data_IF_882720224230
#
_entry.id   IF_882720224230
#
_cell.length_a   1.000
_cell.length_b   1.000
_cell.length_c   1.000
_cell.angle_alpha   90.00
_cell.angle_beta   90.00
_cell.angle_gamma   90.00
#
_symmetry.space_group_name_H-M   'P 1'
#
loop_
_entity.id
_entity.type
_entity.pdbx_description
1 polymer ?
#
# COMPACT_ATOMS: atom_id res chain seq x y z
N UNK A 1 5.19 2.15 12.31
CA UNK A 1 4.44 3.13 11.10
C UNK A 1 3.17 2.82 10.61
N UNK A 2 2.90 4.32 10.32
CA UNK A 2 1.49 4.30 10.22
C UNK A 2 0.94 4.33 8.51
N UNK A 3 0.25 3.89 8.07
CA UNK A 3 0.13 4.45 6.55
C UNK A 3 -1.30 4.40 6.20
N UNK A 4 -1.49 5.39 5.78
CA UNK A 4 -3.08 6.15 5.55
C UNK A 4 -3.55 6.00 4.05
N UNK A 5 -4.50 6.21 3.60
CA UNK A 5 -4.92 7.25 2.28
C UNK A 5 -4.69 8.01 2.03
N UNK A 6 -3.74 8.43 1.03
CA UNK A 6 -2.84 9.49 0.34
C UNK A 6 -1.54 9.48 0.88
N UNK A 7 -1.29 8.86 1.80
CA UNK A 7 0.35 8.54 1.46
C UNK A 7 0.99 7.88 0.73
N UNK A 8 2.64 8.48 0.38
CA UNK A 8 3.05 8.25 -0.70
C UNK A 8 3.84 6.51 0.26
N UNK A 9 4.48 5.65 -0.95
CA UNK A 9 4.97 4.60 -0.30
C UNK A 9 5.76 4.06 -1.38
N UNK A 10 6.13 2.87 -1.02
CA UNK A 10 7.68 2.62 -2.18
C UNK A 10 7.33 0.96 -1.39
N UNK A 11 7.14 -0.40 -2.70
CA UNK A 11 7.03 -1.48 -2.66
C UNK A 11 8.42 -1.74 -3.69
N UNK A 12 9.12 -2.16 -3.43
CA UNK A 12 10.26 -2.15 -4.21
C UNK A 12 11.12 -1.47 -4.25
N UNK A 13 11.12 -1.10 -5.98
CA UNK A 13 11.69 0.38 -6.75
C UNK A 13 10.62 1.24 -6.82
N UNK A 14 9.02 0.72 -6.74
CA UNK A 14 8.25 1.69 -6.97
C UNK A 14 7.71 2.04 -6.44
N UNK A 15 7.24 3.33 -6.46
CA UNK A 15 6.70 4.46 -5.68
C UNK A 15 5.18 4.79 -6.02
N UNK A 16 4.29 4.34 -5.01
CA UNK A 16 3.24 4.06 -5.30
C UNK A 16 2.28 5.44 -4.47
N UNK A 17 0.80 5.77 -4.33
CA UNK A 17 -0.07 6.76 -3.70
C UNK A 17 -1.23 5.36 -2.91
N UNK A 18 -1.33 5.78 -1.52
CA UNK A 18 -2.11 4.82 -0.91
C UNK A 18 -3.63 5.19 -1.51
N UNK A 19 -4.72 4.30 -2.04
CA UNK A 19 -5.99 4.95 -2.67
C UNK A 19 -7.25 4.62 -1.75
N UNK A 20 -6.66 3.64 -0.62
CA UNK A 20 -7.51 3.14 0.55
C UNK A 20 -7.20 3.31 1.89
N UNK A 21 -8.17 3.11 2.75
CA UNK A 21 -7.72 2.96 4.17
C UNK A 21 -7.27 0.93 4.44
N UNK A 22 -6.17 0.97 5.33
CA UNK A 22 -6.17 -0.23 5.26
C UNK A 22 -7.54 -1.55 5.87
N UNK A 23 -7.63 -2.52 5.72
CA UNK A 23 -8.09 -3.49 6.02
C UNK A 23 -7.60 -4.58 5.95
N UNK A 24 -8.38 -5.38 6.96
CA UNK A 24 -7.88 -7.00 7.13
C UNK A 24 -8.61 -8.28 6.68
N UNK A 25 -7.69 -8.84 5.43
CA UNK A 25 -8.79 -9.98 5.44
C UNK A 25 -8.16 -11.29 6.86
N UNK A 26 -9.76 -12.03 6.75
CA UNK A 26 -10.10 -12.84 8.34
C UNK A 26 -8.98 -14.34 7.95
N UNK A 27 -8.57 -14.73 6.86
CA UNK A 27 -7.89 -15.83 6.28
C UNK A 27 -6.47 -15.81 6.44
N UNK A 28 -5.61 -14.37 6.62
CA UNK A 28 -4.71 -14.81 7.16
C UNK A 28 -4.38 -13.67 7.98
N UNK A 29 -5.08 -12.90 8.73
CA UNK A 29 -5.00 -12.26 9.76
C UNK A 29 -4.15 -10.78 9.22
N UNK A 30 -4.00 -10.43 8.06
CA UNK A 30 -2.85 -9.26 7.80
C UNK A 30 -3.30 -8.41 7.17
N UNK A 31 -2.90 -7.10 7.24
CA UNK A 31 -3.38 -6.03 7.34
C UNK A 31 -3.05 -5.19 5.82
N UNK A 32 -3.99 -5.05 4.88
CA UNK A 32 -3.73 -4.85 3.10
C UNK A 32 -3.98 -3.34 3.29
N UNK A 33 -3.88 -3.07 1.80
CA UNK A 33 -3.84 -2.07 1.36
C UNK A 33 -4.02 -1.64 -0.21
N UNK A 34 -4.22 -1.05 -0.66
CA UNK A 34 -4.85 -0.58 -2.56
C UNK A 34 -3.47 0.62 -2.45
N UNK A 35 -2.80 0.30 -3.39
CA UNK A 35 -1.40 1.15 -3.99
C UNK A 35 -2.06 1.56 -5.58
N UNK A 36 -2.02 2.69 -6.25
CA UNK A 36 -1.45 2.91 -7.15
C UNK A 36 -0.52 3.27 -7.45
N UNK A 37 -0.09 2.60 -8.74
CA UNK A 37 1.31 2.84 -9.05
C UNK A 37 1.36 3.34 -10.51
N UNK A 38 1.51 4.39 -10.58
CA UNK A 38 1.38 6.01 -11.97
C UNK A 38 2.60 5.37 -12.98
N UNK A 39 3.48 4.80 -12.35
CA UNK A 39 4.58 4.32 -13.69
C UNK A 39 4.43 3.17 -14.21
N UNK A 40 3.49 2.42 -13.81
CA UNK A 40 2.80 1.15 -14.34
C UNK A 40 1.27 1.51 -14.78
N UNK A 41 0.47 2.25 -14.28
CA UNK A 41 -0.37 2.36 -14.04
C UNK A 41 -1.52 1.08 -13.77
N UNK A 42 -1.00 0.64 -12.41
CA UNK A 42 -1.92 -0.12 -11.58
C UNK A 42 -1.91 -0.36 -10.71
N UNK A 43 -3.27 -0.64 -10.06
CA UNK A 43 -3.33 -0.95 -8.54
C UNK A 43 -3.19 -1.94 -7.92
N UNK A 44 -2.17 -2.04 -6.88
CA UNK A 44 -1.97 -3.28 -6.14
C UNK A 44 -2.45 -3.14 -4.84
N UNK A 45 -2.86 -4.74 -4.32
CA UNK A 45 -3.59 -4.78 -2.85
C UNK A 45 -2.21 -5.74 -2.19
N UNK A 46 -1.49 -4.70 -1.01
CA UNK A 46 -0.03 -4.86 -0.84
C UNK A 46 -0.34 -5.09 0.66
N UNK A 47 0.41 -5.83 1.05
CA UNK A 47 0.06 -6.11 2.37
C UNK A 47 1.07 -4.77 3.19
N UNK A 48 0.74 -4.39 4.03
CA UNK A 48 1.21 -2.85 5.08
C UNK A 48 2.65 -3.37 5.49
N UNK A 49 2.97 -4.24 5.55
CA UNK A 49 3.93 -4.66 5.99
C UNK A 49 5.53 -4.60 5.16
N UNK A 50 5.19 -4.99 3.98
CA UNK A 50 5.65 -4.97 2.96
C UNK A 50 6.37 -3.88 2.14
N UNK A 51 5.79 -2.26 2.81
CA UNK A 51 5.80 -1.07 2.33
C UNK A 51 6.40 -0.48 2.63
N UNK A 52 7.51 0.65 2.41
CA UNK A 52 7.92 1.47 3.20
C UNK A 52 6.98 2.86 2.73
N UNK A 53 7.17 3.60 4.10
CA UNK A 53 6.39 5.00 3.75
C UNK A 53 7.51 5.91 3.39
N UNK A 54 7.29 7.22 1.82
CA UNK A 54 8.18 7.82 1.35
C UNK A 54 7.40 9.25 1.97
N UNK A 55 8.28 9.80 2.69
CA UNK A 55 8.40 11.38 3.07
C UNK A 55 8.64 12.39 2.26
#
# INVERSE_FOLDING_TARGET
>A
MRIVKGDKVKYLDLEGVVISNPYMYITDMENYIDVYFSKVKETMTLKINDLEKVD
#
